data_IF_221760910232
#
_entry.id   IF_221760910232
#
_cell.length_a   1.000
_cell.length_b   1.000
_cell.length_c   1.000
_cell.angle_alpha   90.00
_cell.angle_beta   90.00
_cell.angle_gamma   90.00
#
_symmetry.space_group_name_H-M   'P 1'
#
loop_
_entity.id
_entity.type
_entity.pdbx_description
1 polymer ?
#
# COMPACT_ATOMS: atom_id res chain seq x y z
N UNK A 1 -0.44 10.18 -6.61
CA UNK A 1 -1.41 10.86 -7.65
C UNK A 1 -3.09 9.69 -7.78
N UNK A 2 -3.77 10.02 -7.64
CA UNK A 2 -4.75 9.41 -8.07
C UNK A 2 -4.73 9.15 -8.82
N UNK A 3 -4.79 7.77 -9.28
CA UNK A 3 -4.60 6.71 -10.28
C UNK A 3 -5.84 6.22 -10.60
N UNK A 4 -6.65 6.16 -11.98
CA UNK A 4 -7.83 5.80 -12.60
C UNK A 4 -7.96 4.32 -12.02
N UNK A 5 -9.15 4.22 -10.91
CA UNK A 5 -9.62 2.83 -10.28
C UNK A 5 -11.00 2.36 -10.68
N UNK A 6 -10.93 3.21 -12.54
CA UNK A 6 -12.50 2.55 -12.45
C UNK A 6 -12.98 1.28 -13.16
N UNK A 7 -11.90 0.46 -13.12
CA UNK A 7 -11.84 -0.61 -13.73
C UNK A 7 -11.57 -1.97 -12.54
N UNK A 8 -11.44 -1.46 -11.61
CA UNK A 8 -11.68 -1.71 -9.92
C UNK A 8 -12.85 -2.27 -9.28
N UNK A 9 -13.44 -3.37 -8.50
CA UNK A 9 -14.60 -3.89 -8.28
C UNK A 9 -14.50 -3.18 -7.06
N UNK A 10 -16.01 -2.82 -6.64
CA UNK A 10 -16.48 -2.26 -5.21
C UNK A 10 -16.62 -3.64 -3.75
N UNK A 11 -16.38 -3.31 -2.78
CA UNK A 11 -16.45 -4.12 -2.00
C UNK A 11 -15.64 -5.00 -1.88
N UNK A 12 -15.35 -6.18 -1.55
CA UNK A 12 -14.47 -7.10 -1.37
C UNK A 12 -13.75 -7.89 -2.31
N UNK A 13 -14.51 -7.94 -3.88
CA UNK A 13 -13.20 -7.48 -4.71
C UNK A 13 -12.66 -6.51 -4.76
N UNK A 14 -12.98 -5.44 -5.05
CA UNK A 14 -11.88 -4.45 -5.17
C UNK A 14 -11.04 -4.19 -4.00
N UNK A 15 -11.50 -4.71 -2.31
CA UNK A 15 -10.27 -4.74 -1.51
C UNK A 15 -8.90 -6.35 -2.16
N UNK A 16 -9.60 -6.97 -2.51
CA UNK A 16 -8.59 -8.32 -3.03
C UNK A 16 -7.92 -7.53 -3.91
N UNK A 17 -8.31 -6.50 -5.47
CA UNK A 17 -7.40 -6.07 -6.16
C UNK A 17 -6.34 -5.42 -5.95
N UNK A 18 -6.95 -4.72 -4.55
CA UNK A 18 -6.15 -3.43 -4.10
C UNK A 18 -4.57 -4.24 -3.26
N UNK A 19 -5.46 -5.24 -2.35
CA UNK A 19 -4.55 -6.09 -1.96
C UNK A 19 -3.33 -6.51 -2.76
N UNK A 20 -3.86 -7.15 -3.82
CA UNK A 20 -3.11 -7.96 -4.88
C UNK A 20 -2.13 -7.29 -5.36
N UNK A 21 -2.55 -5.72 -5.70
CA UNK A 21 -1.77 -4.46 -6.40
C UNK A 21 -1.00 -4.17 -5.50
N UNK A 22 -1.28 -4.15 -4.02
CA UNK A 22 -0.24 -3.61 -3.34
C UNK A 22 0.85 -4.67 -2.87
N UNK A 23 0.26 -6.12 -2.82
CA UNK A 23 1.29 -7.00 -3.08
C UNK A 23 2.29 -7.40 -4.08
N UNK A 24 2.38 -7.00 -5.20
CA UNK A 24 2.93 -6.82 -6.71
C UNK A 24 3.64 -5.41 -6.50
N UNK A 25 3.37 -4.08 -5.89
CA UNK A 25 3.91 -2.97 -5.27
C UNK A 25 5.15 -3.94 -3.94
N UNK A 26 4.86 -4.53 -3.23
CA UNK A 26 5.60 -4.75 -2.09
C UNK A 26 6.90 -5.71 -2.21
N UNK A 27 6.40 -6.69 -3.26
CA UNK A 27 7.65 -7.23 -4.03
C UNK A 27 8.38 -6.30 -5.02
N UNK A 28 8.26 -5.68 -5.67
CA UNK A 28 9.28 -4.88 -6.56
C UNK A 28 9.73 -3.69 -5.74
N UNK A 29 9.13 -3.09 -4.65
CA UNK A 29 9.50 -2.20 -3.82
C UNK A 29 11.00 -2.96 -2.46
N UNK A 30 10.56 -4.04 -2.08
CA UNK A 30 11.72 -4.82 -1.77
C UNK A 30 13.12 -5.65 -3.09
N UNK A 31 12.24 -5.78 -4.27
CA UNK A 31 13.84 -6.28 -4.75
C UNK A 31 14.73 -4.99 -5.75
N UNK A 32 14.38 -3.78 -5.51
CA UNK A 32 14.76 -2.62 -5.86
C UNK A 32 15.56 -2.27 -4.55
N UNK A 33 14.68 -1.90 -3.08
CA UNK A 33 15.55 -1.82 -2.50
C UNK A 33 16.61 -2.60 -1.68
N UNK A 34 16.65 -4.23 -1.92
CA UNK A 34 17.40 -4.84 -1.43
C UNK A 34 18.43 -4.77 -2.25
N UNK A 35 18.61 -4.24 -3.79
CA UNK A 35 19.63 -4.19 -4.48
C UNK A 35 20.26 -3.09 -3.83
N UNK A 36 19.96 -1.80 -3.18
CA UNK A 36 20.66 -0.94 -3.08
C UNK A 36 20.98 -0.94 -1.84
N UNK A 37 20.72 -1.71 -0.73
CA UNK A 37 21.02 -1.65 0.33
C UNK A 37 22.08 -3.41 1.00
N UNK A 38 22.35 -3.65 -0.20
CA UNK A 38 23.58 -4.65 -0.29
C UNK A 38 24.57 -4.09 -0.60
N UNK A 39 24.65 -2.78 -1.64
CA UNK A 39 25.77 -2.07 -1.93
C UNK A 39 26.32 -0.89 -0.91
N UNK A 40 25.31 -0.85 0.28
CA UNK A 40 25.15 -0.12 1.47
C UNK A 40 25.59 -0.72 2.88
N UNK A 41 25.29 -2.62 2.94
CA UNK A 41 25.47 -3.23 3.90
C UNK A 41 24.82 -3.06 5.05
N UNK A 42 22.93 -2.72 4.21
CA UNK A 42 21.87 -2.89 5.09
C UNK A 42 22.11 -4.36 5.71
N UNK A 43 20.84 -4.16 6.86
CA UNK A 43 20.75 -5.53 7.49
C UNK A 43 19.44 -6.05 6.98
N UNK A 44 18.84 -7.22 7.16
CA UNK A 44 17.65 -7.75 6.75
C UNK A 44 16.49 -7.18 7.30
N UNK A 45 16.51 -7.09 8.50
CA UNK A 45 15.77 -5.86 8.96
C UNK A 45 15.54 -4.63 8.77
N UNK A 46 16.22 -4.24 8.27
CA UNK A 46 16.23 -2.62 7.81
C UNK A 46 15.58 -2.86 6.37
N UNK A 47 16.11 -3.82 5.57
CA UNK A 47 15.79 -4.29 3.96
C UNK A 47 14.12 -4.64 4.22
N UNK A 48 13.54 -4.62 5.00
CA UNK A 48 12.64 -5.73 4.84
C UNK A 48 11.46 -4.48 5.89
N UNK A 49 12.33 -3.19 6.51
CA UNK A 49 11.50 -1.90 7.09
C UNK A 49 11.35 -1.02 6.19
N UNK A 50 11.80 -0.95 5.44
CA UNK A 50 12.23 0.13 4.65
C UNK A 50 11.62 -0.34 3.52
N UNK A 51 11.74 -1.22 3.06
CA UNK A 51 10.74 -2.03 2.10
C UNK A 51 9.17 -2.08 1.99
N UNK A 52 8.99 -2.38 3.37
CA UNK A 52 7.29 -2.31 3.80
C UNK A 52 7.34 -0.91 4.03
N UNK A 53 7.80 0.11 4.63
CA UNK A 53 7.31 1.63 4.28
C UNK A 53 7.31 2.09 3.41
N UNK A 54 7.99 1.68 2.22
CA UNK A 54 7.67 2.19 1.28
C UNK A 54 6.36 2.19 0.29
N UNK A 55 6.64 0.86 0.45
CA UNK A 55 5.85 0.28 -0.50
C UNK A 55 4.03 0.41 -0.13
N UNK A 56 4.06 0.58 1.05
CA UNK A 56 3.11 1.08 2.09
C UNK A 56 2.56 2.37 1.76
N UNK A 57 3.45 3.41 1.22
CA UNK A 57 3.39 4.95 0.77
C UNK A 57 2.97 5.23 -0.42
N UNK A 58 3.67 3.97 -1.12
CA UNK A 58 3.44 4.03 -2.62
C UNK A 58 1.87 3.29 -3.11
N UNK A 59 1.65 2.13 -2.69
CA UNK A 59 0.47 1.41 -2.91
C UNK A 59 -0.86 2.03 -2.06
N UNK A 60 -0.70 1.75 -0.48
CA UNK A 60 -1.76 2.26 0.01
C UNK A 60 -2.13 3.56 0.65
N UNK A 61 -0.87 4.26 0.00
CA UNK A 61 -0.71 6.11 0.75
C UNK A 61 -2.13 6.53 0.34
N UNK A 62 -2.66 6.29 -0.96
CA UNK A 62 -3.80 7.20 -0.46
C UNK A 62 -5.00 6.63 -0.08
N UNK A 63 -4.97 5.82 0.29
CA UNK A 63 -7.23 5.04 1.04
C UNK A 63 -6.23 5.27 2.44
N UNK A 64 -5.12 4.83 2.88
CA UNK A 64 -4.57 5.38 4.36
C UNK A 64 -5.14 6.92 4.50
N UNK A 65 -4.53 8.05 3.46
CA UNK A 65 -4.72 9.35 3.72
C UNK A 65 -6.15 9.45 3.43
N UNK A 66 -7.06 9.04 2.62
CA UNK A 66 -8.48 9.41 2.49
C UNK A 66 -9.03 9.00 3.97
N UNK A 67 -8.61 7.52 4.32
CA UNK A 67 -9.30 7.22 5.49
C UNK A 67 -9.14 8.18 6.83
N UNK A 68 -7.69 8.51 6.78
CA UNK A 68 -7.44 9.46 8.04
C UNK A 68 -7.85 10.97 7.54
N UNK A 69 -8.58 11.01 6.59
CA UNK A 69 -8.50 12.29 6.36
C UNK A 69 -10.28 12.96 6.61
N UNK A 70 -10.86 11.69 6.34
CA UNK A 70 -12.17 11.51 6.53
C UNK A 70 -12.41 11.48 8.05
N UNK A 71 -11.60 10.95 8.95
CA UNK A 71 -12.02 10.57 10.20
C UNK A 71 -11.60 11.86 11.18
N UNK A 72 -10.36 12.79 10.41
CA UNK A 72 -10.22 14.07 11.27
C UNK A 72 -9.61 15.02 10.86
N UNK A 73 -9.74 15.02 9.58
CA UNK A 73 -9.82 16.56 8.36
C UNK A 73 -11.11 16.94 9.22
N UNK A 74 -10.59 18.75 9.46
CA UNK A 74 -11.61 19.51 9.48
C UNK A 74 -12.79 19.67 8.48
N UNK A 75 -13.80 18.91 8.13
CA UNK A 75 -14.67 19.44 6.76
C UNK A 75 -15.39 20.63 7.57
N UNK A 76 -15.41 21.50 6.48
CA UNK A 76 -15.71 22.93 6.76
C UNK A 76 -17.48 23.15 6.29
N UNK A 77 -17.84 22.18 5.72
CA UNK A 77 -19.28 22.05 4.78
C UNK A 77 -19.63 20.52 4.31
N UNK A 78 -20.75 20.14 4.68
CA UNK A 78 -21.49 18.75 4.18
C UNK A 78 -21.49 18.85 2.64
N UNK A 79 -21.17 19.73 1.75
CA UNK A 79 -21.03 19.52 0.14
C UNK A 79 -19.73 18.91 0.31
N UNK A 80 -19.07 20.16 0.72
CA UNK A 80 -17.24 19.56 0.79
C UNK A 80 -17.48 17.66 1.25
N UNK A 81 -17.71 18.10 2.36
CA UNK A 81 -17.82 16.12 2.06
C UNK A 81 -17.86 15.51 1.18
N UNK A 82 -19.64 15.37 0.84
CA UNK A 82 -19.83 14.62 -0.36
C UNK A 82 -19.22 14.77 -1.47
N UNK A 83 -18.89 15.94 -1.96
CA UNK A 83 -17.83 16.15 -2.92
C UNK A 83 -16.46 15.08 -3.53
N UNK A 84 -15.64 14.91 -1.83
CA UNK A 84 -14.90 14.28 -1.61
C UNK A 84 -14.79 13.04 -1.45
N UNK A 85 -15.87 12.28 -1.20
CA UNK A 85 -16.88 11.11 -1.23
C UNK A 85 -17.06 10.73 -2.12
N UNK A 86 -17.72 11.12 -2.90
CA UNK A 86 -18.00 11.17 -4.38
C UNK A 86 -16.35 10.94 -5.10
N UNK A 87 -15.45 11.64 -4.82
CA UNK A 87 -13.93 11.04 -5.74
C UNK A 87 -13.18 9.99 -4.94
N UNK A 88 -13.59 9.70 -4.46
CA UNK A 88 -12.92 7.95 -3.56
C UNK A 88 -13.35 7.15 -3.87
N UNK A 89 -12.98 6.30 -4.95
CA UNK A 89 -13.18 5.10 -5.45
C UNK A 89 -13.46 3.89 -3.89
N UNK A 90 -15.17 3.25 -4.01
CA UNK A 90 -15.42 1.96 -2.90
C UNK A 90 -15.16 2.88 -1.39
N UNK A 91 -15.46 4.74 -1.49
CA UNK A 91 -16.04 4.89 -0.45
C UNK A 91 -15.86 4.58 1.15
N UNK A 92 -17.56 3.78 0.93
CA UNK A 92 -17.98 2.44 1.88
C UNK A 92 -17.00 1.93 2.77
N UNK A 93 -16.44 1.34 1.54
CA UNK A 93 -15.88 0.10 2.04
C UNK A 93 -13.71 0.83 2.18
N UNK A 94 -13.82 1.73 2.37
CA UNK A 94 -12.43 2.57 2.01
C UNK A 94 -11.27 1.37 3.01
N UNK A 95 -12.18 1.05 4.38
CA UNK A 95 -11.38 0.58 5.74
C UNK A 95 -10.73 -0.85 5.40
N UNK A 96 -11.74 -1.26 4.13
CA UNK A 96 -11.56 -2.76 4.35
C UNK A 96 -10.18 -2.46 3.14
N UNK A 97 -10.16 -1.83 2.63
CA UNK A 97 -9.31 -1.67 0.93
C UNK A 97 -8.06 -1.41 1.67
N UNK A 98 -7.93 -0.69 2.63
CA UNK A 98 -6.91 0.24 3.14
C UNK A 98 -6.08 -1.64 4.07
N UNK A 99 -6.97 -1.78 4.75
CA UNK A 99 -6.22 -3.58 5.35
C UNK A 99 -5.84 -4.24 4.47
N UNK A 100 -6.58 -4.52 3.44
CA UNK A 100 -5.96 -5.32 2.09
C UNK A 100 -4.86 -5.04 1.19
N UNK A 101 -4.74 -3.70 1.61
CA UNK A 101 -3.57 -3.15 1.06
C UNK A 101 -1.95 -3.03 2.21
N UNK A 102 -2.30 -2.90 2.98
CA UNK A 102 -1.54 -3.54 3.97
C UNK A 102 -1.27 -5.21 4.33
N UNK A 103 -2.25 -6.11 4.34
CA UNK A 103 -1.94 -7.50 4.41
C UNK A 103 -1.02 -7.68 2.64
N UNK A 104 -1.87 -7.32 1.79
CA UNK A 104 -0.68 -7.45 0.67
C UNK A 104 0.75 -6.81 0.07
N UNK A 105 1.03 -5.48 0.52
CA UNK A 105 2.60 -5.04 0.71
C UNK A 105 3.37 -6.00 1.95
N UNK A 106 2.74 -6.52 3.09
CA UNK A 106 3.45 -7.55 3.72
C UNK A 106 3.47 -8.80 3.44
N UNK A 107 2.82 -9.34 2.50
CA UNK A 107 2.84 -10.64 1.41
C UNK A 107 3.53 -10.21 0.55
N UNK A 108 3.83 -9.29 -0.28
CA UNK A 108 4.61 -8.85 -1.26
C UNK A 108 6.23 -8.90 -0.83
N UNK A 109 6.76 -8.18 0.14
CA UNK A 109 7.37 -7.67 0.84
C UNK A 109 8.25 -9.13 1.36
N UNK A 110 7.43 -9.81 1.69
CA UNK A 110 7.81 -11.12 2.58
C UNK A 110 8.45 -12.33 1.19
N UNK A 111 7.52 -12.40 0.08
CA UNK A 111 7.64 -13.25 -0.88
C UNK A 111 8.76 -12.82 -1.30
N UNK A 112 8.92 -11.33 -1.71
CA UNK A 112 10.41 -10.64 -2.37
C UNK A 112 11.68 -11.18 -1.51
N UNK A 113 11.67 -10.65 0.04
CA UNK A 113 12.57 -11.56 0.91
C UNK A 113 12.81 -13.14 0.28
N UNK A 114 11.78 -14.31 0.19
CA UNK A 114 12.38 -15.34 0.37
C UNK A 114 12.78 -15.98 -1.25
N UNK A 115 12.30 -14.97 -2.29
CA UNK A 115 12.73 -15.28 -3.71
C UNK A 115 14.34 -14.54 -3.50
N UNK A 116 14.66 -13.61 -3.13
CA UNK A 116 15.51 -12.67 -3.15
C UNK A 116 16.61 -12.71 -2.22
N UNK A 117 16.43 -12.73 -0.87
CA UNK A 117 17.12 -12.73 0.45
C UNK A 117 18.09 -14.02 0.54
N UNK A 118 18.10 -15.31 0.12
CA UNK A 118 18.41 -16.33 0.21
C UNK A 118 20.23 -16.08 -0.06
N UNK A 119 20.51 -14.67 -0.45
CA UNK A 119 22.06 -14.86 -0.96
C UNK A 119 22.59 -14.00 0.22
N UNK A 120 22.09 -13.66 1.45
CA UNK A 120 22.68 -13.26 2.20
C UNK A 120 23.81 -14.62 2.84
N UNK A 121 24.26 -14.71 2.98
CA UNK A 121 25.26 -15.86 4.39
C UNK A 121 24.58 -15.41 5.65
N UNK A 122 24.07 -15.84 6.32
CA UNK A 122 24.08 -15.47 8.14
C UNK A 122 25.63 -15.46 8.35
#
# INVERSE_FOLDING_TARGET
MPYDQSWMGYGMVGAFEAGAIAAAAGFLVFALLSRIGRSQGWSIAMELSWSYVAAMALAGGQDLWNLFYFNYGRLQSLQLLRIRLAAVHDADNLGQRVLFEFIGVGIGVYLGWLALGRRHPT
#
